data_IF_292431723839
#
_entry.id   IF_292431723839
#
_cell.length_a   1.000
_cell.length_b   1.000
_cell.length_c   1.000
_cell.angle_alpha   90.00
_cell.angle_beta   90.00
_cell.angle_gamma   90.00
#
_symmetry.space_group_name_H-M   'P 1'
#
loop_
_entity.id
_entity.type
_entity.pdbx_description
1 polymer ?
#
# COMPACT_ATOMS: atom_id res chain seq x y z
N UNK A 1 -7.93 16.33 -12.03
CA UNK A 1 -7.26 16.32 -10.59
C UNK A 1 -7.62 15.23 -9.77
N UNK A 2 -6.40 13.92 -10.02
CA UNK A 2 -6.57 13.05 -9.32
C UNK A 2 -5.81 12.94 -7.62
N UNK A 3 -6.57 12.43 -6.90
CA UNK A 3 -6.59 12.98 -5.84
C UNK A 3 -6.48 11.54 -4.83
N UNK A 4 -5.42 11.14 -4.08
CA UNK A 4 -5.23 10.34 -2.76
C UNK A 4 -5.52 8.61 -3.42
N UNK A 5 -4.73 7.70 -2.83
CA UNK A 5 -4.84 6.45 -3.60
C UNK A 5 -3.99 5.77 -2.98
N UNK A 6 -5.29 4.38 -2.50
CA UNK A 6 -4.59 3.02 -1.44
C UNK A 6 -3.88 2.19 -2.63
N UNK A 7 -2.94 1.95 -2.67
CA UNK A 7 -1.90 1.00 -3.24
C UNK A 7 -2.17 -0.22 -2.70
N UNK A 8 -2.62 -1.67 -3.15
CA UNK A 8 -2.14 -3.12 -2.40
C UNK A 8 -1.28 -3.28 -2.80
N UNK A 9 -0.17 -4.06 -1.77
CA UNK A 9 1.17 -4.85 -2.27
C UNK A 9 0.64 -6.06 -1.76
N UNK A 10 0.93 -7.63 -2.45
CA UNK A 10 0.65 -8.71 -2.13
C UNK A 10 2.09 -9.88 -2.25
N UNK A 11 2.46 -9.96 -1.11
CA UNK A 11 3.96 -10.63 -1.11
C UNK A 11 3.40 -12.39 -1.40
N UNK A 12 3.84 -13.14 -2.35
CA UNK A 12 3.61 -14.40 -2.57
C UNK A 12 5.01 -14.92 -2.03
N UNK A 13 4.81 -15.77 -0.85
CA UNK A 13 6.02 -16.58 -0.71
C UNK A 13 5.53 -18.16 -0.87
N UNK A 14 4.04 -18.46 -1.14
CA UNK A 14 3.51 -19.80 -1.39
C UNK A 14 2.74 -19.70 -2.46
N UNK A 15 2.66 -20.41 -3.47
CA UNK A 15 2.25 -21.45 -4.28
C UNK A 15 1.51 -21.07 -5.31
N UNK A 16 1.29 -20.26 -6.13
CA UNK A 16 1.05 -19.39 -7.43
C UNK A 16 0.73 -20.52 -8.48
N UNK A 17 0.88 -21.76 -8.38
CA UNK A 17 0.87 -23.02 -9.43
C UNK A 17 -0.46 -23.13 -9.31
N UNK A 18 -1.44 -22.78 -8.51
CA UNK A 18 -3.25 -23.29 -8.74
C UNK A 18 -3.54 -21.94 -9.64
N UNK A 19 -3.38 -20.85 -9.99
CA UNK A 19 -4.00 -19.78 -10.40
C UNK A 19 -3.18 -20.02 -11.81
N UNK A 20 -2.53 -20.45 -12.72
CA UNK A 20 -2.08 -20.94 -13.54
C UNK A 20 -2.95 -22.13 -14.53
N UNK A 21 -4.02 -22.70 -13.62
CA UNK A 21 -4.65 -23.89 -14.40
C UNK A 21 -5.88 -23.06 -15.22
N UNK A 22 -6.26 -21.75 -15.49
CA UNK A 22 -7.14 -21.61 -15.78
C UNK A 22 -6.54 -20.44 -16.60
N UNK A 23 -5.57 -20.27 -17.00
CA UNK A 23 -4.76 -19.41 -17.66
C UNK A 23 -4.19 -19.78 -19.17
N UNK A 24 -5.06 -20.63 -19.95
CA UNK A 24 -3.98 -21.47 -21.08
C UNK A 24 -3.93 -20.58 -21.99
N UNK A 25 -2.45 -20.55 -22.98
CA UNK A 25 -1.62 -20.47 -24.02
C UNK A 25 -1.15 -19.00 -23.52
N UNK A 26 -0.07 -19.24 -23.01
CA UNK A 26 1.56 -18.04 -24.06
C UNK A 26 2.37 -18.76 -24.46
N UNK A 27 3.18 -18.26 -24.91
CA UNK A 27 4.30 -19.08 -26.04
C UNK A 27 5.86 -18.41 -25.07
N UNK A 28 6.64 -19.88 -25.61
CA UNK A 28 7.66 -19.97 -24.64
C UNK A 28 8.66 -19.00 -24.67
N UNK A 29 8.83 -18.53 -23.73
CA UNK A 29 9.78 -17.37 -23.53
C UNK A 29 11.47 -18.05 -23.48
N UNK A 30 11.72 -17.80 -24.36
CA UNK A 30 13.48 -18.15 -24.77
C UNK A 30 14.39 -17.29 -23.82
N UNK A 31 15.20 -17.72 -22.85
CA UNK A 31 16.20 -17.35 -21.90
C UNK A 31 16.89 -16.60 -22.86
N UNK A 32 17.16 -15.13 -22.23
CA UNK A 32 17.93 -14.25 -22.47
C UNK A 32 19.37 -13.99 -21.34
N UNK A 33 20.91 -14.12 -22.12
CA UNK A 33 22.23 -13.92 -21.84
C UNK A 33 22.04 -12.91 -20.91
N UNK A 34 22.63 -12.60 -19.70
CA UNK A 34 22.59 -11.65 -18.69
C UNK A 34 23.87 -10.62 -19.18
N UNK A 35 23.40 -9.30 -19.62
CA UNK A 35 24.12 -8.65 -19.27
C UNK A 35 24.21 -7.45 -18.53
N UNK A 36 24.27 -6.54 -17.91
CA UNK A 36 23.82 -5.25 -17.02
C UNK A 36 24.03 -4.88 -17.57
N UNK A 37 22.15 -4.30 -17.37
CA UNK A 37 21.68 -3.09 -18.57
C UNK A 37 22.20 -1.90 -17.96
N UNK A 38 22.69 -0.77 -18.56
CA UNK A 38 22.53 0.39 -18.77
C UNK A 38 21.28 1.39 -18.15
N UNK A 39 20.87 1.59 -16.84
CA UNK A 39 19.61 1.91 -16.57
C UNK A 39 19.10 2.87 -17.56
N UNK A 40 18.40 2.85 -18.36
CA UNK A 40 17.91 4.19 -19.10
C UNK A 40 17.00 4.88 -18.16
N UNK A 41 16.84 6.15 -17.94
CA UNK A 41 16.16 7.05 -17.13
C UNK A 41 14.82 7.38 -17.90
N UNK A 42 14.19 6.41 -18.45
CA UNK A 42 12.65 5.98 -18.75
C UNK A 42 11.85 5.47 -18.29
N UNK A 43 12.70 4.37 -17.02
CA UNK A 43 12.09 3.83 -16.56
C UNK A 43 11.53 4.09 -15.58
N UNK A 44 11.69 5.21 -15.18
CA UNK A 44 11.08 5.79 -14.11
C UNK A 44 9.61 6.47 -15.03
N UNK A 45 8.89 6.17 -16.15
CA UNK A 45 8.01 6.91 -16.48
C UNK A 45 6.97 5.74 -16.30
N UNK A 46 6.36 5.16 -15.47
CA UNK A 46 4.48 4.82 -15.30
C UNK A 46 4.62 3.64 -15.30
N UNK A 47 4.70 2.61 -14.40
CA UNK A 47 3.87 1.59 -14.00
C UNK A 47 2.25 2.40 -14.20
N UNK A 48 2.01 1.87 -15.24
CA UNK A 48 0.35 2.20 -15.44
C UNK A 48 -0.66 1.00 -14.56
N UNK A 49 -0.42 1.30 -12.94
CA UNK A 49 -1.07 0.03 -12.37
C UNK A 49 -2.31 0.16 -12.37
N UNK A 50 -3.16 -0.88 -12.73
CA UNK A 50 -4.50 -0.97 -12.84
C UNK A 50 -5.22 -0.36 -11.73
N UNK A 51 -5.95 0.36 -11.86
CA UNK A 51 -7.07 1.01 -10.93
C UNK A 51 -8.56 0.35 -10.87
N UNK A 52 -8.93 0.12 -9.71
CA UNK A 52 -10.06 -0.55 -9.44
C UNK A 52 -11.38 0.60 -8.42
N UNK A 53 -12.50 1.21 -8.56
CA UNK A 53 -12.83 1.49 -7.41
C UNK A 53 -13.35 0.61 -6.69
N UNK A 54 -12.97 1.02 -5.02
CA UNK A 54 -13.78 0.07 -3.58
C UNK A 54 -15.23 -0.66 -3.93
N UNK A 55 -16.05 0.15 -4.42
CA UNK A 55 -17.44 -0.17 -4.67
C UNK A 55 -17.26 -1.81 -5.51
N UNK A 56 -16.31 -1.71 -6.53
CA UNK A 56 -16.30 -2.64 -7.60
C UNK A 56 -15.17 -3.71 -6.90
N UNK A 57 -14.71 -3.40 -6.09
CA UNK A 57 -13.83 -4.19 -5.59
C UNK A 57 -14.39 -5.10 -4.73
N UNK A 58 -15.30 -4.43 -3.58
CA UNK A 58 -16.48 -5.05 -2.60
C UNK A 58 -17.67 -5.96 -3.39
N UNK A 59 -17.89 -5.36 -4.63
CA UNK A 59 -18.95 -6.11 -5.30
C UNK A 59 -18.26 -6.62 -6.95
N UNK A 60 -17.48 -7.33 -7.00
CA UNK A 60 -16.56 -7.55 -8.19
C UNK A 60 -17.45 -8.18 -9.37
N UNK A 61 -17.61 -7.59 -10.57
CA UNK A 61 -17.93 -7.79 -11.66
C UNK A 61 -16.65 -9.41 -12.34
N UNK A 62 -17.40 -9.57 -13.36
CA UNK A 62 -16.35 -10.83 -13.83
C UNK A 62 -15.42 -9.97 -14.46
N UNK A 63 -15.51 -9.02 -15.30
CA UNK A 63 -14.79 -7.77 -15.43
C UNK A 63 -13.48 -7.37 -14.50
N UNK A 64 -13.59 -6.97 -12.93
CA UNK A 64 -12.92 -6.73 -12.21
C UNK A 64 -12.28 -7.40 -11.37
N UNK A 65 -13.41 -8.90 -11.53
CA UNK A 65 -12.17 -10.34 -11.10
C UNK A 65 -10.86 -10.89 -12.26
N UNK A 66 -11.45 -10.16 -13.20
CA UNK A 66 -10.08 -10.57 -14.34
C UNK A 66 -9.29 -9.40 -14.21
N UNK A 67 -9.51 -8.04 -14.07
CA UNK A 67 -8.54 -7.14 -14.05
C UNK A 67 -7.52 -7.24 -12.67
N UNK A 68 -8.25 -7.53 -11.76
CA UNK A 68 -7.63 -7.57 -10.65
C UNK A 68 -6.43 -8.96 -10.24
N UNK A 69 -6.93 -10.03 -10.90
CA UNK A 69 -6.30 -11.45 -10.75
C UNK A 69 -5.06 -11.21 -11.85
N UNK A 70 -5.49 -10.23 -13.54
CA UNK A 70 -4.13 -10.10 -13.77
C UNK A 70 -3.22 -9.24 -13.46
N UNK A 71 -3.40 -8.22 -12.70
CA UNK A 71 -2.86 -7.06 -11.89
C UNK A 71 -1.85 -7.75 -10.91
N UNK A 72 -2.71 -8.74 -10.52
CA UNK A 72 -1.77 -9.71 -9.27
C UNK A 72 -0.70 -10.53 -9.50
N UNK A 73 -1.13 -11.17 -10.78
CA UNK A 73 -0.18 -12.00 -11.60
C UNK A 73 1.30 -11.73 -11.95
N UNK A 74 1.00 -10.44 -12.70
CA UNK A 74 1.92 -9.82 -13.79
C UNK A 74 2.48 -8.44 -12.89
N UNK A 75 1.85 -7.80 -11.82
CA UNK A 75 2.62 -6.72 -11.12
C UNK A 75 2.78 -6.96 -9.68
N UNK A 76 1.92 -8.19 -9.42
CA UNK A 76 1.73 -8.12 -7.77
C UNK A 76 1.23 -6.80 -6.88
N UNK A 77 0.21 -5.44 -7.85
CA UNK A 77 0.18 -4.91 -7.08
C UNK A 77 -1.14 -4.14 -7.68
N UNK A 78 -1.80 -3.40 -7.47
CA UNK A 78 -2.87 -2.22 -8.17
C UNK A 78 -3.57 -1.61 -7.33
N UNK A 79 -3.98 -0.82 -7.73
CA UNK A 79 -4.63 0.78 -7.24
C UNK A 79 -6.12 0.78 -6.48
N UNK A 80 -6.42 0.99 -5.75
CA UNK A 80 -8.28 1.17 -5.10
C UNK A 80 -8.39 2.45 -5.35
N UNK A 81 -9.51 2.94 -6.30
CA UNK A 81 -9.84 4.59 -6.15
C UNK A 81 -10.56 4.41 -4.97
N UNK A 82 -10.57 5.34 -3.52
CA UNK A 82 -11.63 5.39 -2.72
C UNK A 82 -12.65 6.26 -3.08
N UNK A 83 -13.71 6.46 -2.30
CA UNK A 83 -14.75 7.19 -2.49
C UNK A 83 -13.98 9.22 -1.66
N UNK A 84 -14.31 9.94 -2.90
CA UNK A 84 -13.91 11.82 -2.21
C UNK A 84 -14.00 11.83 -1.02
N UNK A 85 -15.13 11.53 0.03
CA UNK A 85 -15.06 11.87 1.37
C UNK A 85 -13.61 11.30 2.00
N UNK A 86 -13.52 10.02 1.64
CA UNK A 86 -12.63 8.68 2.51
C UNK A 86 -11.13 8.89 2.03
N UNK A 87 -10.99 9.09 0.54
CA UNK A 87 -9.99 9.90 0.23
C UNK A 87 -9.17 11.00 0.92
N UNK A 88 -9.69 12.29 0.61
CA UNK A 88 -9.61 13.70 1.94
C UNK A 88 -9.40 13.56 3.05
N UNK A 89 -10.49 12.87 3.42
CA UNK A 89 -10.40 12.07 5.36
C UNK A 89 -8.71 11.43 5.26
N UNK A 90 -8.28 10.33 4.92
CA UNK A 90 -7.12 9.34 4.99
C UNK A 90 -5.74 10.62 4.37
N UNK A 91 -6.16 11.61 3.12
CA UNK A 91 -5.31 12.25 3.23
C UNK A 91 -4.63 13.63 3.89
N UNK A 92 -5.99 14.31 4.54
CA UNK A 92 -6.00 15.17 5.78
C UNK A 92 -5.40 14.21 7.39
N UNK A 93 -5.86 12.96 7.28
CA UNK A 93 -4.66 12.30 8.51
C UNK A 93 -3.60 12.32 8.24
N UNK A 94 -2.85 11.72 7.25
CA UNK A 94 -1.57 11.50 6.70
C UNK A 94 -0.79 12.82 6.74
N UNK A 95 -1.63 14.11 6.18
CA UNK A 95 -1.01 15.41 6.47
C UNK A 95 -0.65 15.79 7.94
N UNK A 96 -1.60 15.38 8.99
CA UNK A 96 -1.76 15.81 9.71
C UNK A 96 -0.15 15.19 10.53
N UNK A 97 0.11 13.74 10.41
CA UNK A 97 1.16 12.86 11.08
C UNK A 97 2.20 13.50 10.37
N UNK A 98 2.41 13.85 8.88
CA UNK A 98 3.43 14.77 8.69
C UNK A 98 3.79 16.08 9.37
N UNK A 99 2.96 16.99 9.40
CA UNK A 99 3.08 18.29 10.11
C UNK A 99 3.54 17.65 11.91
N UNK A 100 3.31 16.54 12.36
CA UNK A 100 3.75 16.74 13.61
C UNK A 100 4.63 16.16 13.72
N UNK A 101 5.55 14.95 12.46
CA UNK A 101 6.47 14.38 13.06
C UNK A 101 7.56 15.22 11.98
N UNK A 102 7.26 16.02 11.81
CA UNK A 102 8.13 17.20 11.68
C UNK A 102 8.33 19.16 12.31
N UNK A 103 7.61 19.16 12.76
CA UNK A 103 7.42 19.45 14.27
C UNK A 103 8.33 19.53 15.26
N UNK A 104 9.02 17.89 15.36
CA UNK A 104 9.72 17.20 16.36
C UNK A 104 8.83 17.39 17.47
N UNK A 105 7.62 16.99 17.74
CA UNK A 105 6.80 17.69 18.99
C UNK A 105 6.63 16.29 19.86
N UNK A 106 6.95 15.00 18.89
CA UNK A 106 7.02 13.50 19.57
C UNK A 106 8.04 12.83 19.65
N UNK A 107 8.69 12.08 20.57
CA UNK A 107 9.75 11.15 20.18
C UNK A 107 9.32 9.79 18.95
N UNK A 108 9.38 10.33 18.01
CA UNK A 108 8.88 9.53 17.19
C UNK A 108 10.55 8.78 16.56
N UNK A 109 10.28 7.36 16.25
CA UNK A 109 11.98 6.77 15.97
C UNK A 109 12.50 7.90 14.87
N UNK A 110 13.42 7.78 14.75
CA UNK A 110 14.16 8.48 12.86
C UNK A 110 15.11 7.71 12.83
N UNK A 111 15.33 7.21 11.65
CA UNK A 111 16.49 6.70 10.88
C UNK A 111 17.27 7.42 9.17
N UNK A 112 18.35 7.13 9.18
CA UNK A 112 18.62 8.08 7.85
C UNK A 112 18.87 6.81 6.86
N UNK A 113 18.67 6.78 6.00
CA UNK A 113 18.84 5.90 4.94
C UNK A 113 20.25 5.68 4.22
N UNK A 114 20.56 5.18 3.43
CA UNK A 114 21.13 4.63 2.69
C UNK A 114 21.69 5.76 1.35
N UNK A 115 20.55 7.32 1.06
CA UNK A 115 20.69 7.88 0.44
C UNK A 115 20.71 9.05 1.57
N UNK A 116 21.04 9.17 2.57
CA UNK A 116 20.88 10.15 3.86
C UNK A 116 19.30 10.28 3.93
N UNK A 117 18.46 10.16 3.09
CA UNK A 117 16.99 10.58 3.29
C UNK A 117 16.55 10.15 5.00
N UNK A 118 15.69 10.95 5.53
CA UNK A 118 15.33 10.90 6.70
C UNK A 118 14.34 10.30 6.55
N UNK A 119 13.87 9.26 7.82
CA UNK A 119 12.64 8.38 7.50
C UNK A 119 12.36 8.16 8.90
N UNK A 120 11.18 8.83 9.39
CA UNK A 120 10.88 9.36 10.90
C UNK A 120 9.32 8.15 10.59
N UNK A 121 9.43 7.33 11.57
CA UNK A 121 8.40 6.25 11.68
C UNK A 121 7.38 6.12 13.09
N UNK A 122 6.16 5.76 12.98
CA UNK A 122 5.53 5.52 13.60
C UNK A 122 4.48 4.07 13.90
N UNK A 123 4.72 3.00 14.42
CA UNK A 123 4.54 1.84 14.49
C UNK A 123 3.45 1.38 15.37
N UNK A 124 2.02 0.72 14.97
CA UNK A 124 1.15 0.84 15.93
C UNK A 124 0.83 -0.95 15.41
N UNK A 125 0.19 -2.00 16.32
CA UNK A 125 0.20 -3.41 16.15
C UNK A 125 -1.74 -3.31 16.44
N UNK A 126 -2.50 -4.39 15.40
CA UNK A 126 -3.29 -4.80 15.69
C UNK A 126 -3.22 -6.46 15.84
N UNK A 127 -3.85 -7.04 17.21
CA UNK A 127 -4.10 -7.89 17.57
C UNK A 127 -5.54 -8.69 17.47
N UNK A 128 -5.38 -9.81 17.04
CA UNK A 128 -6.98 -10.15 16.45
C UNK A 128 -8.33 -8.85 16.88
N UNK A 129 -8.31 -8.35 15.81
CA UNK A 129 -8.71 -7.42 16.01
C UNK A 129 -9.36 -6.08 16.59
N UNK A 130 -7.81 -6.32 17.30
CA UNK A 130 -8.02 -5.36 18.65
C UNK A 130 -6.39 -4.29 18.13
N UNK A 131 -6.99 -2.95 17.61
CA UNK A 131 -5.91 -2.40 17.46
C UNK A 131 -5.64 -1.07 18.55
N UNK A 132 -4.15 -1.39 18.54
CA UNK A 132 -3.56 -0.33 19.78
C UNK A 132 -3.74 0.86 19.69
N UNK A 133 -4.25 1.54 20.61
CA UNK A 133 -4.35 2.82 20.98
C UNK A 133 -2.93 3.74 20.59
N UNK A 134 -3.22 4.85 19.75
CA UNK A 134 -2.13 5.63 19.27
C UNK A 134 -1.32 6.39 20.88
N UNK A 135 -0.11 5.73 21.30
CA UNK A 135 0.92 6.54 22.59
C UNK A 135 0.39 7.79 22.86
N UNK A 136 0.25 7.80 24.19
CA UNK A 136 -0.19 9.01 24.62
C UNK A 136 0.87 10.03 24.41
N UNK A 137 2.24 10.12 24.35
CA UNK A 137 2.52 10.96 23.69
C UNK A 137 2.30 11.51 22.38
N UNK A 138 2.46 10.56 21.54
CA UNK A 138 2.20 10.87 20.28
C UNK A 138 0.49 11.40 20.47
N UNK A 139 -0.48 11.15 20.76
CA UNK A 139 -1.60 11.36 20.91
C UNK A 139 -1.76 12.69 21.67
N UNK A 140 -1.28 13.28 22.43
CA UNK A 140 -1.05 14.79 23.20
C UNK A 140 0.09 15.93 22.16
N UNK A 141 0.78 15.33 21.16
CA UNK A 141 1.53 16.13 20.26
C UNK A 141 0.38 15.95 18.94
N UNK A 142 0.52 15.43 18.75
CA UNK A 142 -0.48 15.04 17.24
C UNK A 142 -1.94 14.92 17.49
N UNK A 143 -3.00 15.25 17.95
CA UNK A 143 -4.17 15.47 18.70
C UNK A 143 -5.06 15.27 17.27
N UNK A 144 -4.59 15.98 16.12
CA UNK A 144 -5.36 15.94 14.65
C UNK A 144 -4.87 14.54 14.29
N UNK A 145 -4.11 13.97 13.87
CA UNK A 145 -3.39 12.54 13.48
C UNK A 145 -4.28 11.74 14.61
N UNK A 146 -3.88 11.55 15.81
CA UNK A 146 -4.71 10.80 16.70
C UNK A 146 -6.51 10.69 16.59
N UNK A 147 -7.07 12.00 16.24
CA UNK A 147 -7.92 11.63 16.17
C UNK A 147 -8.67 11.26 14.72
N UNK A 148 -8.02 11.55 13.46
CA UNK A 148 -8.00 10.78 12.24
C UNK A 148 -7.75 9.38 12.02
N UNK A 149 -6.83 8.74 12.83
CA UNK A 149 -6.28 7.43 12.10
C UNK A 149 -6.49 6.53 12.32
N UNK A 150 -8.37 6.43 13.01
CA UNK A 150 -9.35 5.61 13.20
C UNK A 150 -9.90 5.37 11.76
N UNK A 151 -10.02 6.37 11.44
CA UNK A 151 -10.71 6.45 9.59
C UNK A 151 -9.89 5.90 9.37
N UNK A 152 -8.61 6.44 9.24
CA UNK A 152 -7.55 5.65 8.20
C UNK A 152 -8.11 4.21 8.02
N UNK A 153 -7.66 3.61 9.59
CA UNK A 153 -7.94 2.22 9.75
C UNK A 153 -8.69 1.33 9.23
N UNK A 154 -10.06 2.00 9.46
CA UNK A 154 -11.12 1.41 9.31
C UNK A 154 -11.25 1.48 7.43
N UNK A 155 -10.88 2.39 6.87
CA UNK A 155 -11.29 2.57 5.28
C UNK A 155 -9.34 1.45 4.69
N UNK A 156 -8.16 1.31 5.58
CA UNK A 156 -7.50 0.21 5.32
C UNK A 156 -8.42 -1.20 5.30
N UNK A 157 -9.20 -1.25 6.85
CA UNK A 157 -9.67 -2.96 6.67
C UNK A 157 -10.78 -3.03 5.94
N UNK A 158 -11.97 -1.76 5.34
CA UNK A 158 -12.06 -2.08 4.19
C UNK A 158 -11.73 -2.51 3.04
N UNK A 159 -10.89 -2.12 2.88
CA UNK A 159 -10.12 -2.59 1.47
C UNK A 159 -9.71 -3.77 1.16
N UNK A 160 -9.06 -4.00 2.44
CA UNK A 160 -8.04 -5.52 3.00
C UNK A 160 -9.29 -6.53 2.98
N UNK A 161 -10.12 -6.35 3.27
CA UNK A 161 -11.36 -7.38 3.83
C UNK A 161 -12.08 -7.46 2.63
N UNK A 162 -12.30 -6.50 1.58
CA UNK A 162 -12.88 -6.48 0.51
C UNK A 162 -12.02 -7.34 -0.87
N UNK A 163 -10.16 -7.25 -0.72
CA UNK A 163 -9.76 -7.52 -1.20
C UNK A 163 -9.16 -9.41 -1.04
N UNK A 164 -9.72 -9.43 0.28
CA UNK A 164 -9.53 -11.06 0.92
C UNK A 164 -10.54 -11.84 0.23
N UNK A 165 -11.62 -11.27 0.20
CA UNK A 165 -12.96 -12.02 -0.37
C UNK A 165 -12.67 -12.31 -1.67
N UNK A 166 -12.19 -11.18 -2.80
CA UNK A 166 -12.04 -11.41 -4.17
C UNK A 166 -10.95 -12.54 -4.11
N UNK A 167 -10.13 -13.04 -3.10
CA UNK A 167 -8.83 -13.84 -3.50
C UNK A 167 -9.49 -15.03 -2.79
N UNK A 168 -10.64 -15.08 -1.93
CA UNK A 168 -11.38 -16.40 -1.57
C UNK A 168 -12.18 -17.05 -3.22
N UNK A 169 -12.33 -15.94 -3.76
CA UNK A 169 -13.37 -16.60 -4.95
C UNK A 169 -12.36 -16.71 -5.88
N UNK A 170 -11.49 -16.20 -6.47
CA UNK A 170 -10.30 -16.63 -7.27
C UNK A 170 -9.96 -17.95 -6.71
N UNK A 171 -9.61 -18.06 -5.64
CA UNK A 171 -8.66 -19.30 -5.27
C UNK A 171 -9.47 -20.73 -5.26
N UNK A 172 -10.93 -20.55 -4.40
CA UNK A 172 -12.18 -21.67 -4.22
C UNK A 172 -12.56 -21.59 -5.57
N UNK A 173 -13.19 -20.98 -6.58
CA UNK A 173 -13.69 -20.90 -7.96
C UNK A 173 -15.31 -21.22 -7.50
N UNK A 174 -15.58 -20.79 -6.30
CA UNK A 174 -17.15 -20.80 -6.01
C UNK A 174 -17.50 -19.01 -5.27
N UNK A 175 -18.46 -18.29 -6.07
CA UNK A 175 -18.80 -17.09 -5.10
C UNK A 175 -19.11 -17.80 -3.88
N UNK A 176 -18.57 -17.57 -3.04
CA UNK A 176 -19.03 -17.95 -1.14
C UNK A 176 -20.26 -16.57 -1.14
N UNK A 177 -21.20 -17.25 -1.67
CA UNK A 177 -22.44 -16.71 -1.82
C UNK A 177 -22.35 -15.44 -0.87
N UNK A 178 -22.94 -13.99 -1.51
CA UNK A 178 -23.88 -13.80 -1.69
C UNK A 178 -24.93 -13.86 -0.34
N UNK A 179 -24.52 -13.94 0.70
CA UNK A 179 -25.34 -13.08 1.90
C UNK A 179 -24.43 -11.65 2.14
N UNK A 180 -25.39 -10.70 2.18
CA UNK A 180 -25.40 -9.25 2.07
C UNK A 180 -24.56 -9.41 3.12
N UNK A 181 -22.97 -9.19 2.96
CA UNK A 181 -22.34 -8.26 4.04
C UNK A 181 -22.65 -6.83 4.52
N UNK A 182 -23.50 -6.71 5.53
CA UNK A 182 -23.69 -6.03 6.23
C UNK A 182 -22.97 -5.54 7.21
N UNK A 183 -21.74 -6.16 6.97
CA UNK A 183 -20.25 -5.72 7.99
C UNK A 183 -20.31 -5.97 9.38
N UNK A 184 -21.44 -6.69 9.71
CA UNK A 184 -21.51 -7.92 11.26
C UNK A 184 -20.21 -8.82 10.89
N UNK A 185 -19.61 -9.30 11.73
CA UNK A 185 -18.77 -10.22 12.01
C UNK A 185 -19.51 -11.78 11.86
N UNK A 186 -20.62 -12.59 11.00
CA UNK A 186 -20.95 -13.56 10.36
C UNK A 186 -19.71 -14.46 9.89
N UNK A 187 -20.00 -15.54 11.24
CA UNK A 187 -19.04 -16.40 11.08
C UNK A 187 -17.76 -16.71 9.61
N UNK A 188 -16.84 -15.62 9.76
CA UNK A 188 -15.77 -16.45 8.56
C UNK A 188 -15.22 -17.40 8.55
N UNK A 189 -15.17 -18.37 7.35
CA UNK A 189 -15.43 -19.73 7.60
C UNK A 189 -13.82 -20.01 7.57
N UNK A 190 -13.12 -20.75 8.84
CA UNK A 190 -11.80 -20.70 8.93
C UNK A 190 -10.83 -22.06 7.92
N UNK A 191 -9.52 -21.13 7.10
CA UNK A 191 -9.09 -20.93 6.18
C UNK A 191 -9.12 -20.37 5.21
N UNK A 192 -10.34 -19.63 5.02
CA UNK A 192 -10.15 -18.24 4.16
C UNK A 192 -9.09 -17.08 4.03
N UNK A 193 -8.84 -16.37 3.17
CA UNK A 193 -8.29 -15.73 3.06
C UNK A 193 -9.26 -14.40 4.02
N UNK A 194 -10.09 -14.17 3.77
CA UNK A 194 -11.36 -13.53 4.70
C UNK A 194 -10.96 -13.56 6.45
N UNK A 195 -10.98 -14.87 7.10
CA UNK A 195 -10.69 -15.42 7.91
C UNK A 195 -9.09 -14.97 8.45
N UNK A 196 -8.18 -15.18 7.08
CA UNK A 196 -6.94 -14.85 8.00
C UNK A 196 -6.68 -13.37 7.83
N UNK A 197 -7.37 -12.08 6.83
CA UNK A 197 -7.42 -10.99 7.75
C UNK A 197 -8.21 -10.58 8.56
N UNK A 198 -9.05 -11.05 8.77
CA UNK A 198 -9.52 -11.13 10.28
C UNK A 198 -9.05 -11.23 11.48
N UNK A 199 -8.74 -12.38 11.27
CA UNK A 199 -7.59 -12.56 12.68
C UNK A 199 -6.27 -12.20 12.75
N UNK A 200 -5.69 -12.31 11.76
CA UNK A 200 -4.28 -11.57 11.60
C UNK A 200 -3.65 -10.59 12.23
N UNK A 201 -2.81 -10.67 12.99
CA UNK A 201 -1.96 -9.60 13.64
C UNK A 201 -1.15 -8.79 12.47
N UNK A 202 -2.11 -7.17 12.41
CA UNK A 202 -1.71 -6.51 11.80
C UNK A 202 -0.61 -5.73 11.85
N UNK A 203 0.02 -4.88 11.26
CA UNK A 203 1.38 -4.19 11.64
C UNK A 203 0.85 -2.89 11.11
N UNK A 204 0.35 -1.92 11.35
CA UNK A 204 0.37 -0.33 10.50
C UNK A 204 1.74 0.73 10.98
N UNK A 205 2.03 1.03 9.92
CA UNK A 205 3.33 1.29 9.71
C UNK A 205 2.87 3.44 9.70
N UNK A 206 3.08 4.28 9.76
CA UNK A 206 3.28 5.45 9.59
C UNK A 206 4.30 5.91 9.10
N UNK A 207 5.28 6.58 7.80
CA UNK A 207 6.42 6.74 7.55
C UNK A 207 6.45 8.30 6.82
N UNK A 208 7.37 9.00 7.91
CA UNK A 208 7.42 10.17 6.60
C UNK A 208 9.02 10.47 6.32
N UNK A 209 9.25 10.41 5.06
CA UNK A 209 10.29 10.54 4.25
C UNK A 209 10.81 12.16 4.25
N UNK A 210 11.71 12.23 4.47
CA UNK A 210 12.40 14.02 4.37
C UNK A 210 13.86 13.65 2.75
N UNK A 211 13.89 14.06 2.34
CA UNK A 211 15.17 14.02 1.70
C UNK A 211 16.18 14.80 2.01
N UNK A 212 17.55 14.48 2.25
CA UNK A 212 18.60 15.27 2.68
C UNK A 212 18.38 16.24 1.45
N UNK A 213 18.50 17.63 2.41
CA UNK A 213 18.66 18.89 1.69
C UNK A 213 19.90 18.95 0.81
N UNK A 214 20.25 19.48 -0.69
CA UNK A 214 20.92 19.60 -1.62
C UNK A 214 22.22 20.39 -1.12
N UNK A 215 23.59 20.02 -0.24
CA UNK A 215 24.59 20.37 0.73
C UNK A 215 25.66 20.51 -0.84
N UNK A 216 26.39 21.23 -0.64
CA UNK A 216 27.44 21.63 -1.17
C UNK A 216 28.48 20.70 -1.76
N UNK A 217 28.91 19.64 -0.50
CA UNK A 217 29.31 18.73 -0.98
C UNK A 217 29.39 17.30 -1.15
N UNK A 218 28.42 17.36 -2.38
CA UNK A 218 28.27 16.29 -3.31
C UNK A 218 29.22 16.07 -3.93
N UNK A 219 30.07 14.94 -3.78
CA UNK A 219 30.52 14.28 -4.13
C UNK A 219 29.71 13.07 -5.12
N UNK A 220 29.84 13.05 -6.24
CA UNK A 220 28.43 12.09 -7.10
C UNK A 220 28.03 10.90 -6.29
N UNK A 221 27.89 10.51 -4.80
CA UNK A 221 27.51 9.41 -4.43
C UNK A 221 26.04 9.22 -5.36
N UNK A 222 26.58 8.11 -6.21
CA UNK A 222 25.64 7.66 -7.19
C UNK A 222 23.90 7.67 -6.70
N UNK A 223 23.63 8.21 -7.22
CA UNK A 223 21.51 8.21 -6.73
C UNK A 223 21.53 6.86 -6.46
N UNK A 224 21.49 6.51 -5.05
CA UNK A 224 21.65 5.39 -3.99
C UNK A 224 19.90 5.29 -3.76
N UNK A 225 18.88 4.50 -3.81
CA UNK A 225 17.84 4.27 -3.92
C UNK A 225 17.53 4.47 -2.46
N UNK A 226 17.17 5.42 -1.90
CA UNK A 226 16.53 5.23 -0.51
C UNK A 226 16.18 3.89 0.31
N UNK A 227 15.66 3.80 -0.38
CA UNK A 227 15.06 2.11 0.22
C UNK A 227 15.40 1.01 -0.88
N UNK A 228 16.36 0.18 -0.22
CA UNK A 228 16.41 -1.26 -0.84
C UNK A 228 15.30 -1.94 -1.42
N UNK A 229 15.47 -2.77 -2.20
CA UNK A 229 14.27 -3.41 -3.17
C UNK A 229 14.42 -4.93 -1.84
N UNK A 230 12.99 -4.81 -1.48
CA UNK A 230 12.55 -5.68 -0.08
C UNK A 230 10.93 -6.24 -1.36
N UNK A 231 10.79 -7.10 -0.18
CA UNK A 231 9.20 -7.67 -0.51
C UNK A 231 8.99 -7.89 1.70
N UNK A 232 7.71 -8.01 1.59
CA UNK A 232 7.22 -7.98 2.39
C UNK A 232 6.91 -9.34 3.33
N UNK A 233 7.27 -9.51 4.32
CA UNK A 233 6.25 -10.43 4.91
C UNK A 233 4.82 -10.43 5.40
N UNK A 234 3.99 -10.79 4.82
CA UNK A 234 2.19 -10.58 5.49
C UNK A 234 1.13 -11.42 4.25
N UNK A 235 0.36 -11.60 4.47
CA UNK A 235 -0.71 -12.03 3.20
C UNK A 235 -0.58 -11.04 2.21
N UNK A 236 -0.76 -9.75 2.77
CA UNK A 236 -1.04 -8.37 1.76
C UNK A 236 -0.79 -7.44 2.39
N UNK A 237 -0.69 -6.32 2.10
CA UNK A 237 -0.34 -4.69 2.56
C UNK A 237 -1.22 -4.00 1.99
N UNK A 238 -1.93 -2.70 2.29
CA UNK A 238 -2.94 -1.36 2.16
C UNK A 238 -1.95 -0.54 2.37
N UNK A 239 -1.32 0.28 1.44
CA UNK A 239 -0.41 1.53 1.44
C UNK A 239 -1.75 2.56 0.92
N UNK A 240 -0.98 3.77 1.93
CA UNK A 240 -1.76 5.05 1.31
C UNK A 240 -0.61 6.29 1.10
N UNK A 241 -0.09 6.64 0.10
CA UNK A 241 0.96 7.45 -0.07
C UNK A 241 0.43 9.15 0.04
N UNK A 242 0.84 9.99 0.76
CA UNK A 242 0.99 11.11 -0.08
C UNK A 242 1.68 12.05 0.00
N UNK A 243 2.14 13.12 -1.09
CA UNK A 243 3.48 13.76 -1.40
C UNK A 243 2.78 15.25 -0.77
N UNK A 244 3.44 15.40 -0.07
CA UNK A 244 3.66 16.92 0.45
C UNK A 244 4.95 17.84 0.18
N UNK A 245 4.60 19.02 -0.30
CA UNK A 245 5.45 19.88 -0.61
C UNK A 245 6.51 20.08 1.14
N UNK A 246 7.71 20.30 0.83
CA UNK A 246 8.68 20.08 2.14
C UNK A 246 8.00 21.72 2.93
N UNK A 247 8.21 22.74 2.56
CA UNK A 247 8.16 23.80 3.04
C UNK A 247 6.57 24.14 3.74
N UNK A 248 5.77 23.35 2.68
CA UNK A 248 4.22 24.21 3.51
C UNK A 248 3.01 23.25 3.65
N UNK A 249 3.63 21.41 3.91
CA UNK A 249 3.04 20.47 3.82
C UNK A 249 1.83 20.60 2.96
N UNK A 250 1.94 21.42 2.34
CA UNK A 250 0.11 21.10 1.39
C UNK A 250 0.79 20.33 0.33
N UNK A 251 -0.44 19.36 -0.21
CA UNK A 251 -0.49 18.20 -1.38
C UNK A 251 0.73 18.86 -2.93
N UNK A 252 1.21 18.17 -3.50
CA UNK A 252 2.29 18.69 -4.34
C UNK A 252 1.18 18.55 -5.61
N UNK A 253 0.91 19.67 -6.26
CA UNK A 253 -0.22 20.23 -7.56
C UNK A 253 0.11 19.16 -8.40
N UNK A 254 -0.84 18.37 -8.95
CA UNK A 254 -0.48 17.35 -10.13
C UNK A 254 0.40 16.19 -10.31
N UNK A 255 0.68 15.94 -8.80
CA UNK A 255 1.20 14.48 -9.08
C UNK A 255 -0.09 13.53 -8.81
N UNK A 256 0.19 12.30 -10.36
CA UNK A 256 -0.09 11.28 -10.96
C UNK A 256 -0.55 10.33 -9.37
N UNK A 257 -1.80 9.45 -9.34
CA UNK A 257 -1.74 8.81 -8.76
C UNK A 257 -0.69 7.31 -8.72
N UNK A 258 -0.47 7.03 -7.89
CA UNK A 258 0.97 6.20 -7.77
C UNK A 258 2.39 6.92 -7.75
N UNK A 259 2.34 8.41 -8.24
CA UNK A 259 3.53 9.26 -8.32
C UNK A 259 4.13 9.14 -6.50
N UNK A 260 5.11 8.95 -6.09
CA UNK A 260 6.07 9.33 -5.23
C UNK A 260 6.50 7.80 -4.70
N UNK A 261 6.21 6.88 -5.01
CA UNK A 261 6.19 5.39 -4.83
C UNK A 261 7.19 5.06 -6.09
N UNK A 262 8.80 4.94 -6.03
CA UNK A 262 9.34 4.35 -6.80
C UNK A 262 9.48 2.93 -6.17
N UNK A 263 9.19 1.56 -7.18
CA UNK A 263 9.16 0.47 -7.17
C UNK A 263 10.04 -0.30 -8.35
N UNK A 264 10.97 -1.16 -8.55
CA UNK A 264 11.71 -1.78 -9.32
C UNK A 264 11.32 -3.09 -9.36
N UNK A 265 10.49 -3.76 -10.12
CA UNK A 265 10.16 -4.83 -10.27
C UNK A 265 11.33 -5.84 -10.59
N UNK A 266 12.04 -7.02 -10.05
CA UNK A 266 12.84 -7.94 -10.59
C UNK A 266 12.46 -8.55 -12.21
N UNK A 267 13.55 -7.75 -13.04
CA UNK A 267 12.93 -8.43 -14.51
C UNK A 267 12.99 -9.69 -15.01
#
# INVERSE_FOLDING_TARGET
MARDLVLLFVTSVLGLSALSSHADSLPERKQATSTSPKMDANILRGIDLRQVKLKDLQNPSQETFKLVARAMSQEGMFVVNLPDVAADALAETLRSYAGCASASSAELPVSVLGDGTRRTSLALSVNSSKRSAVPEDVRTACPHFASGVNATRNTADVVGLAFARLMDELVRGSRVASETFDGTQDLVEPGTFQYAAVEAESLEHFHMYTAKPPGRDTEAAGAAAALEMHSDLGLFLVMAPTLLQADSLKPVAGSAPGEGLLLELPG
#
